data_IF_093962304819
#
_entry.id   IF_093962304819
#
_cell.length_a   1.000
_cell.length_b   1.000
_cell.length_c   1.000
_cell.angle_alpha   90.00
_cell.angle_beta   90.00
_cell.angle_gamma   90.00
#
_symmetry.space_group_name_H-M   'P 1'
#
loop_
_entity.id
_entity.type
_entity.pdbx_description
1 polymer ?
#
# COMPACT_ATOMS: atom_id res chain seq x y z
N UNK A 1 7.84 -17.18 -16.04
CA UNK A 1 9.04 -17.70 -15.23
C UNK A 1 9.02 -18.82 -14.24
N UNK A 2 9.59 -19.60 -13.99
CA UNK A 2 9.62 -20.54 -12.87
C UNK A 2 10.14 -19.85 -11.66
N UNK A 3 9.49 -19.70 -10.32
CA UNK A 3 9.90 -19.67 -8.87
C UNK A 3 10.01 -20.63 -8.30
N UNK A 4 11.16 -20.78 -7.69
CA UNK A 4 11.64 -21.60 -6.99
C UNK A 4 10.37 -21.98 -5.63
N UNK A 5 10.30 -22.77 -4.87
CA UNK A 5 9.74 -22.48 -4.13
C UNK A 5 9.81 -21.85 -2.72
N UNK A 6 10.54 -20.30 -2.68
CA UNK A 6 10.39 -20.03 -1.66
C UNK A 6 9.17 -19.26 -0.80
N UNK A 7 8.54 -19.70 -0.77
CA UNK A 7 6.67 -19.40 0.11
C UNK A 7 5.98 -20.07 0.54
N UNK A 8 6.45 -21.04 0.69
CA UNK A 8 6.10 -21.90 1.81
C UNK A 8 4.76 -22.70 0.97
N UNK A 9 4.67 -23.00 -0.03
CA UNK A 9 4.02 -23.67 -0.85
C UNK A 9 2.69 -22.52 -1.43
N UNK A 10 2.46 -21.16 -1.17
CA UNK A 10 2.01 -20.33 -1.62
C UNK A 10 2.57 -19.42 -3.14
N UNK A 11 1.81 -19.13 -3.65
CA UNK A 11 2.40 -18.28 -4.73
C UNK A 11 2.65 -16.70 -4.50
N UNK A 12 4.03 -15.93 -5.26
CA UNK A 12 3.81 -14.83 -5.28
C UNK A 12 3.02 -13.58 -5.26
N UNK A 13 1.99 -14.18 -6.47
CA UNK A 13 0.72 -13.43 -5.93
C UNK A 13 -0.38 -13.40 -4.98
N UNK A 14 -0.28 -14.81 -4.40
CA UNK A 14 -1.18 -14.91 -3.50
C UNK A 14 -0.81 -14.07 -2.17
N UNK A 15 0.70 -13.78 -2.01
CA UNK A 15 1.23 -12.85 -1.20
C UNK A 15 0.67 -11.26 -1.20
N UNK A 16 1.08 -11.03 -2.82
CA UNK A 16 0.53 -9.85 -3.63
C UNK A 16 -0.95 -9.35 -2.97
N UNK A 17 -2.12 -10.72 -3.21
CA UNK A 17 -3.43 -10.37 -3.04
C UNK A 17 -3.42 -9.75 -1.32
N UNK A 18 -2.44 -10.70 -0.64
CA UNK A 18 -2.67 -10.35 0.93
C UNK A 18 -2.60 -8.84 1.36
N UNK A 19 -1.69 -8.30 0.99
CA UNK A 19 -1.29 -6.97 0.96
C UNK A 19 -2.05 -5.90 0.50
N UNK A 20 -2.62 -6.60 -0.99
CA UNK A 20 -3.93 -5.49 -1.42
C UNK A 20 -5.00 -5.88 -0.38
N UNK A 21 -5.18 -6.73 0.20
CA UNK A 21 -6.45 -7.24 0.81
C UNK A 21 -6.33 -6.35 2.04
N UNK A 22 -5.07 -6.18 2.80
CA UNK A 22 -4.78 -4.56 3.82
C UNK A 22 -4.88 -3.37 3.40
N UNK A 23 -4.12 -3.21 2.40
CA UNK A 23 -4.61 -1.85 1.72
C UNK A 23 -6.41 -1.40 1.42
N UNK A 24 -6.84 -2.31 0.97
CA UNK A 24 -8.02 -2.24 0.55
C UNK A 24 -9.28 -2.08 1.94
N UNK A 25 -9.06 -2.62 3.18
CA UNK A 25 -9.06 -2.56 4.45
C UNK A 25 -8.78 -1.24 4.53
N UNK A 26 -7.28 -0.35 4.71
CA UNK A 26 -7.12 0.88 5.20
C UNK A 26 -8.08 1.87 4.23
N UNK A 27 -8.25 1.59 2.84
CA UNK A 27 -8.82 2.36 1.91
C UNK A 27 -10.46 2.83 2.42
N UNK A 28 -11.18 1.46 2.51
CA UNK A 28 -12.25 1.34 3.54
C UNK A 28 -12.47 2.45 4.64
N UNK A 29 -11.61 1.99 5.82
CA UNK A 29 -11.87 3.17 6.65
C UNK A 29 -11.59 4.31 6.09
N UNK A 30 -10.52 4.90 5.20
CA UNK A 30 -10.86 6.35 4.90
C UNK A 30 -11.81 6.66 4.41
N UNK A 31 -12.68 5.92 3.89
CA UNK A 31 -13.48 6.03 2.73
C UNK A 31 -14.85 6.48 4.07
N UNK A 32 -15.19 5.17 4.73
CA UNK A 32 -16.06 5.38 5.53
C UNK A 32 -15.62 6.88 6.81
N UNK A 33 -14.59 6.76 7.61
CA UNK A 33 -14.63 8.07 8.34
C UNK A 33 -14.77 9.05 7.50
N UNK A 34 -14.27 9.68 6.18
CA UNK A 34 -14.66 10.80 5.32
C UNK A 34 -16.43 10.73 4.85
N UNK A 35 -17.25 10.29 4.58
CA UNK A 35 -19.00 9.81 4.57
C UNK A 35 -19.17 9.86 6.36
N UNK A 36 -18.92 9.66 7.16
CA UNK A 36 -19.29 10.06 8.83
C UNK A 36 -18.88 11.36 9.32
N UNK A 37 -17.56 11.97 8.45
CA UNK A 37 -17.63 13.56 8.74
C UNK A 37 -18.38 14.51 7.51
N UNK A 38 -19.51 13.65 6.91
CA UNK A 38 -20.06 14.32 5.97
C UNK A 38 -19.39 14.84 4.71
N UNK A 39 -18.58 14.33 4.52
CA UNK A 39 -17.65 15.15 3.20
C UNK A 39 -17.95 14.02 1.76
N UNK A 40 -18.65 14.62 1.01
CA UNK A 40 -18.55 14.01 -0.36
C UNK A 40 -20.15 13.09 -0.76
N UNK A 41 -20.49 13.80 0.34
CA UNK A 41 -22.41 13.02 0.18
C UNK A 41 -23.25 14.23 0.42
N UNK A 42 -23.26 14.85 -1.14
CA UNK A 42 -24.53 16.11 -1.13
C UNK A 42 -25.50 15.49 -0.44
N UNK A 43 -26.00 17.03 0.37
CA UNK A 43 -27.30 16.72 1.18
C UNK A 43 -28.13 16.36 1.83
N UNK A 44 -27.47 14.92 2.00
CA UNK A 44 -27.84 13.54 2.78
C UNK A 44 -26.80 12.96 3.73
N UNK A 45 -25.66 13.17 3.81
CA UNK A 45 -24.65 12.88 4.70
C UNK A 45 -25.17 13.62 6.25
N UNK A 46 -25.34 12.51 6.95
CA UNK A 46 -25.80 12.58 8.23
C UNK A 46 -24.46 12.57 8.75
N UNK A 47 -24.08 13.70 9.66
CA UNK A 47 -23.11 13.99 10.34
C UNK A 47 -22.94 13.17 11.65
N UNK A 48 -22.58 12.24 11.85
CA UNK A 48 -22.50 11.05 12.95
C UNK A 48 -21.23 11.46 13.84
N UNK A 49 -20.54 12.34 14.38
CA UNK A 49 -19.96 12.61 15.37
C UNK A 49 -18.93 11.48 16.35
N UNK A 50 -20.60 10.69 16.98
CA UNK A 50 -20.71 9.34 17.89
C UNK A 50 -19.83 8.10 17.19
N UNK A 51 -19.98 8.21 15.70
CA UNK A 51 -19.38 7.22 14.69
C UNK A 51 -18.00 7.38 14.27
N UNK A 52 -18.02 8.60 14.43
CA UNK A 52 -16.64 9.09 13.48
C UNK A 52 -15.60 8.79 14.66
N UNK A 53 -15.72 9.37 16.11
CA UNK A 53 -14.90 9.63 16.57
C UNK A 53 -14.77 8.10 17.54
N UNK A 54 -16.10 7.27 17.71
CA UNK A 54 -15.33 5.75 17.86
C UNK A 54 -14.59 5.14 16.64
N UNK A 55 -14.47 5.22 15.50
CA UNK A 55 -14.10 4.72 14.48
C UNK A 55 -12.40 5.33 14.43
N UNK A 56 -12.17 6.64 14.85
CA UNK A 56 -11.02 6.96 15.43
C UNK A 56 -10.40 6.68 16.09
N UNK A 57 -10.73 6.39 17.32
CA UNK A 57 -10.36 6.15 18.84
C UNK A 57 -10.10 4.75 18.47
N UNK A 58 -10.99 3.54 18.04
CA UNK A 58 -10.32 2.62 17.17
C UNK A 58 -8.92 2.32 16.36
N UNK A 59 -9.29 3.52 15.93
CA UNK A 59 -7.89 3.94 14.38
C UNK A 59 -6.51 4.00 15.17
N UNK A 60 -6.57 4.45 16.08
CA UNK A 60 -5.70 5.45 17.39
C UNK A 60 -5.22 4.26 17.96
N UNK A 61 -5.65 3.52 18.78
CA UNK A 61 -5.50 2.23 19.47
C UNK A 61 -4.64 1.20 19.15
N UNK A 62 -5.11 1.10 17.70
CA UNK A 62 -5.08 -0.23 16.76
C UNK A 62 -4.27 0.23 15.52
N UNK A 63 -3.04 1.11 15.70
CA UNK A 63 -2.57 1.57 14.38
C UNK A 63 -2.34 0.69 13.10
N UNK A 64 -2.12 -0.35 13.67
CA UNK A 64 -1.34 -1.53 12.57
C UNK A 64 -2.16 -2.58 12.21
N UNK A 65 -2.86 -2.52 10.81
CA UNK A 65 -3.07 -3.01 9.55
C UNK A 65 -2.06 -4.03 9.33
N UNK A 66 -1.31 -4.83 10.60
CA UNK A 66 -0.44 -5.97 9.87
C UNK A 66 -1.34 -6.91 9.15
N UNK A 67 -2.34 -7.11 10.14
CA UNK A 67 -3.61 -7.96 9.31
C UNK A 67 -5.01 -7.61 9.39
N UNK A 68 -5.49 -6.78 8.29
CA UNK A 68 -6.49 -5.66 7.97
C UNK A 68 -7.87 -6.66 8.69
N UNK A 69 -7.94 -8.07 8.30
CA UNK A 69 -8.79 -9.59 8.65
C UNK A 69 -9.07 -9.30 10.26
N UNK A 70 -8.34 -9.17 11.11
CA UNK A 70 -7.74 -9.23 12.50
C UNK A 70 -8.31 -7.91 13.21
N UNK A 71 -8.14 -6.56 12.14
CA UNK A 71 -8.42 -5.36 12.95
C UNK A 71 -9.84 -5.13 12.20
N UNK A 72 -10.65 -6.16 11.39
CA UNK A 72 -12.03 -5.52 11.11
C UNK A 72 -12.64 -6.79 11.66
N UNK A 73 -12.32 -7.80 12.53
CA UNK A 73 -13.09 -8.60 13.44
C UNK A 73 -12.87 -7.96 14.91
N UNK A 74 -11.93 -7.48 15.41
CA UNK A 74 -11.79 -6.80 16.70
C UNK A 74 -13.05 -5.36 16.45
N UNK A 75 -13.12 -4.53 14.92
CA UNK A 75 -14.12 -3.76 15.26
C UNK A 75 -15.52 -4.13 15.13
N UNK A 76 -15.45 -5.48 14.39
CA UNK A 76 -17.15 -5.86 14.72
C UNK A 76 -17.48 -6.10 15.97
N UNK A 77 -17.10 -6.70 16.88
CA UNK A 77 -16.77 -7.15 18.43
C UNK A 77 -17.15 -5.82 19.00
N UNK A 78 -16.90 -4.50 18.62
CA UNK A 78 -17.17 -3.38 19.12
C UNK A 78 -18.42 -3.02 18.53
N UNK A 79 -18.11 -2.46 17.23
CA UNK A 79 -19.50 -2.07 16.69
C UNK A 79 -19.87 -3.16 15.39
N UNK A 80 -20.97 -3.59 15.48
CA UNK A 80 -21.26 -4.95 13.93
C UNK A 80 -21.33 -3.83 12.70
N UNK A 81 -22.10 -2.54 13.62
CA UNK A 81 -22.74 -1.89 12.66
C UNK A 81 -21.60 -1.26 11.45
N UNK A 82 -20.85 -0.61 12.03
CA UNK A 82 -19.34 -0.16 11.04
C UNK A 82 -18.40 -1.12 10.66
N UNK A 83 -18.05 -2.40 11.38
CA UNK A 83 -17.90 -3.73 10.77
C UNK A 83 -17.99 -3.86 9.71
N UNK A 84 -19.96 -4.08 9.57
CA UNK A 84 -19.99 -4.63 8.19
C UNK A 84 -19.95 -3.42 7.06
N UNK A 85 -20.25 -2.13 7.45
CA UNK A 85 -20.14 -0.88 6.49
C UNK A 85 -18.82 -0.89 5.95
N UNK A 86 -17.49 -1.47 6.39
CA UNK A 86 -16.68 -1.55 5.80
C UNK A 86 -15.87 -2.53 5.52
N UNK A 87 -17.07 -3.97 5.70
CA UNK A 87 -16.67 -5.18 4.70
C UNK A 87 -17.72 -4.62 3.32
N UNK A 88 -18.64 -3.88 3.27
CA UNK A 88 -19.24 -3.73 1.93
C UNK A 88 -18.14 -2.47 1.33
N UNK A 89 -17.66 -1.86 2.08
CA UNK A 89 -17.03 -0.69 1.12
C UNK A 89 -15.67 -1.04 0.58
N UNK A 90 -15.14 -2.21 1.80
CA UNK A 90 -13.66 -2.78 0.68
C UNK A 90 -14.25 -3.95 0.14
N UNK A 91 -15.12 -4.56 -0.20
CA UNK A 91 -15.53 -5.54 -1.35
C UNK A 91 -16.03 -4.38 -2.55
N UNK A 92 -16.63 -3.47 -2.55
CA UNK A 92 -16.98 -2.23 -3.82
C UNK A 92 -15.56 -2.08 -4.38
N UNK A 93 -14.97 -1.53 -3.19
CA UNK A 93 -13.31 -0.58 -3.99
C UNK A 93 -12.60 -2.07 -4.38
N UNK A 94 -12.56 -2.91 -3.85
CA UNK A 94 -11.61 -3.83 -4.75
C UNK A 94 -12.33 -3.98 -6.10
N UNK A 95 -13.44 -3.94 -6.68
CA UNK A 95 -14.56 -5.25 -7.37
C UNK A 95 -14.67 -3.96 -8.34
N UNK A 96 -14.65 -2.66 -7.93
CA UNK A 96 -15.62 -1.43 -9.00
C UNK A 96 -14.69 -0.55 -8.93
N UNK A 97 -14.32 0.04 -8.05
CA UNK A 97 -13.59 1.42 -7.66
C UNK A 97 -12.02 1.43 -8.28
N UNK A 98 -11.22 0.05 -8.04
CA UNK A 98 -9.77 -0.04 -7.81
C UNK A 98 -9.60 -0.55 -9.17
N UNK A 99 -9.08 0.36 -10.15
CA UNK A 99 -8.50 -0.13 -11.51
C UNK A 99 -7.09 -0.64 -11.53
N UNK A 100 -7.73 -1.92 -11.71
CA UNK A 100 -6.71 -3.42 -12.07
C UNK A 100 -5.77 -2.81 -12.82
N UNK A 101 -6.16 -2.56 -14.10
CA UNK A 101 -5.51 -2.45 -15.29
C UNK A 101 -4.15 -1.35 -14.90
N UNK A 102 -4.83 -0.08 -14.42
CA UNK A 102 -3.68 0.93 -14.16
C UNK A 102 -2.65 0.37 -13.57
N UNK A 103 -3.13 -0.08 -12.12
CA UNK A 103 -2.11 -0.84 -11.06
C UNK A 103 -1.15 -2.15 -12.09
N UNK A 104 -1.60 -2.73 -12.93
CA UNK A 104 -0.79 -3.27 -13.31
C UNK A 104 -0.08 -2.82 -14.19
N UNK A 105 -0.17 -1.91 -15.11
CA UNK A 105 0.31 -0.62 -15.89
C UNK A 105 1.44 -0.16 -15.32
N UNK A 106 1.31 0.81 -13.96
CA UNK A 106 2.13 1.09 -13.22
C UNK A 106 3.04 0.30 -12.71
N UNK A 107 2.59 -0.85 -12.06
CA UNK A 107 3.89 -1.57 -11.29
C UNK A 107 4.87 -2.21 -12.58
N UNK A 108 4.60 -2.30 -13.85
CA UNK A 108 5.42 -2.88 -15.09
C UNK A 108 6.43 -1.56 -15.23
N UNK A 109 5.46 -0.42 -15.27
CA UNK A 109 5.99 0.65 -15.79
C UNK A 109 7.52 1.12 -14.88
N UNK A 110 6.99 1.26 -13.66
CA UNK A 110 7.71 1.67 -12.28
C UNK A 110 9.04 0.45 -11.91
N UNK A 111 8.93 -0.54 -12.44
CA UNK A 111 9.98 -1.53 -12.66
C UNK A 111 10.67 -1.22 -13.74
N UNK A 112 10.16 -0.75 -14.49
CA UNK A 112 11.40 -0.76 -15.90
C UNK A 112 12.13 0.49 -15.59
N UNK A 113 11.85 1.64 -15.05
CA UNK A 113 12.22 2.63 -14.43
C UNK A 113 13.37 2.85 -13.46
N UNK A 114 12.61 1.92 -12.51
CA UNK A 114 13.68 1.54 -11.29
C UNK A 114 14.72 1.08 -11.58
N UNK A 115 15.00 -0.19 -12.42
CA UNK A 115 16.17 -0.47 -13.85
C UNK A 115 16.62 0.53 -13.98
N UNK A 116 16.52 0.98 -14.99
CA UNK A 116 17.19 2.34 -15.65
C UNK A 116 17.55 3.89 -14.67
N UNK A 117 16.81 3.39 -13.36
CA UNK A 117 17.56 4.28 -12.35
C UNK A 117 18.84 3.99 -11.73
N UNK A 118 19.24 2.60 -11.50
CA UNK A 118 19.79 1.80 -10.85
C UNK A 118 20.76 2.03 -11.36
N UNK A 119 20.82 1.31 -13.20
CA UNK A 119 21.92 1.12 -13.77
C UNK A 119 22.44 2.75 -14.06
N UNK A 120 21.53 3.84 -14.64
CA UNK A 120 22.42 4.64 -14.49
C UNK A 120 23.08 5.42 -13.30
N UNK A 121 22.75 4.90 -12.16
CA UNK A 121 23.59 5.20 -10.93
C UNK A 121 24.84 4.41 -10.79
N UNK A 122 24.63 3.15 -11.39
CA UNK A 122 26.03 2.31 -11.10
C UNK A 122 26.45 2.93 -12.21
N UNK A 123 26.74 3.46 -13.51
CA UNK A 123 27.48 4.02 -14.62
C UNK A 123 27.80 4.91 -13.87
N UNK A 124 27.42 6.06 -13.59
CA UNK A 124 28.05 7.26 -12.77
C UNK A 124 29.26 6.78 -11.61
N UNK A 125 28.71 6.00 -10.72
CA UNK A 125 29.74 5.66 -9.71
C UNK A 125 30.69 4.83 -10.11
N UNK A 126 30.77 4.15 -10.98
CA UNK A 126 31.68 3.44 -11.61
C UNK A 126 32.70 4.66 -12.20
N UNK A 127 31.85 5.62 -13.16
CA UNK A 127 32.82 6.22 -13.97
C UNK A 127 34.03 6.92 -13.15
N UNK A 128 33.17 7.56 -11.83
CA UNK A 128 33.78 8.12 -10.73
C UNK A 128 35.21 7.36 -10.05
N UNK A 129 34.40 5.91 -9.99
CA UNK A 129 35.97 5.62 -9.28
C UNK A 129 37.04 5.21 -10.34
N UNK A 130 36.70 5.13 -11.24
CA UNK A 130 37.66 5.27 -12.72
C UNK A 130 38.61 6.51 -12.64
N UNK A 131 38.01 7.41 -12.71
CA UNK A 131 38.84 8.95 -12.27
C UNK A 131 39.76 8.68 -11.56
N UNK A 132 39.10 8.87 -9.72
CA UNK A 132 39.72 8.76 -8.81
C UNK A 132 41.20 7.85 -8.50
N UNK A 133 40.71 6.43 -9.51
CA UNK A 133 42.59 5.61 -9.76
C UNK A 133 42.65 5.85 -10.48
N UNK A 134 42.85 6.84 -12.04
CA UNK A 134 43.53 7.38 -12.77
C UNK A 134 44.54 8.82 -12.02
N UNK A 135 44.03 9.32 -11.14
CA UNK A 135 44.49 10.77 -10.19
C UNK A 135 45.30 10.14 -9.34
N UNK A 136 45.15 8.87 -8.61
CA UNK A 136 45.72 8.34 -8.09
C UNK A 136 47.22 7.64 -8.28
N UNK A 137 46.72 6.47 -9.51
CA UNK A 137 48.39 6.48 -10.86
C UNK A 137 49.29 7.74 -10.90
N UNK A 138 48.73 8.86 -11.50
CA UNK A 138 49.85 9.48 -11.95
C UNK A 138 50.10 10.26 -10.72
N UNK A 139 49.96 10.85 -9.66
CA UNK A 139 50.42 10.99 -8.40
C UNK A 139 51.32 10.11 -7.66
N UNK A 140 51.70 8.84 -8.60
CA UNK A 140 52.33 7.89 -7.84
C UNK A 140 53.60 7.87 -8.91
N UNK A 141 53.65 8.52 -9.90
CA UNK A 141 54.81 8.52 -10.60
C UNK A 141 55.72 9.30 -11.13
N UNK A 142 54.98 10.38 -10.10
CA UNK A 142 55.56 11.81 -10.52
C UNK A 142 56.49 11.76 -8.73
#
# INVERSE_FOLDING_TARGET
>A
MFVPDSFGGRSPEWKAADHLRNLFTFIAFRIVLSQLEGRGTGASGSYNAQQYNDLLQYWEANPRISNGDEWLAGLCNKNPMLGVRLMEVRTAYCKEDFEWDNAKRVAVREMDKANQRILSQQAEASFLLSMESQDRNDKTKS
#
